data_IF_027508849628
#
_entry.id   IF_027508849628
#
_cell.length_a   1.000
_cell.length_b   1.000
_cell.length_c   1.000
_cell.angle_alpha   90.00
_cell.angle_beta   90.00
_cell.angle_gamma   90.00
#
_symmetry.space_group_name_H-M   'P 1'
#
loop_
_entity.id
_entity.type
_entity.pdbx_description
1 polymer ?
#
# COMPACT_ATOMS: atom_id res chain seq x y z
N UNK A 1 -8.77 -8.16 12.02
CA UNK A 1 -8.84 -8.58 10.67
C UNK A 1 -9.09 -7.66 9.39
N UNK A 2 -8.19 -8.12 8.23
CA UNK A 2 -7.84 -7.57 7.02
C UNK A 2 -8.31 -8.03 6.15
N UNK A 3 -9.08 -7.78 5.23
CA UNK A 3 -9.49 -8.52 4.13
C UNK A 3 -9.60 -7.94 2.97
N UNK A 4 -8.57 -8.51 1.76
CA UNK A 4 -8.49 -7.85 0.73
C UNK A 4 -9.16 -8.87 -0.23
N UNK A 5 -9.90 -7.78 -1.77
CA UNK A 5 -10.41 -8.48 -2.70
C UNK A 5 -8.82 -9.05 -3.89
N UNK A 6 -9.25 -9.95 -4.70
CA UNK A 6 -8.55 -9.84 -5.70
C UNK A 6 -7.78 -8.47 -6.43
N UNK A 7 -8.54 -7.24 -6.02
CA UNK A 7 -8.72 -6.17 -7.24
C UNK A 7 -7.66 -5.48 -6.65
N UNK A 8 -7.34 -5.33 -4.45
CA UNK A 8 -7.18 -5.07 -3.91
C UNK A 8 -5.44 -5.28 -4.18
N UNK A 9 -5.73 -6.77 -4.03
CA UNK A 9 -4.13 -7.31 -4.41
C UNK A 9 -3.01 -6.88 -5.49
N UNK A 10 -4.45 -6.93 -6.59
CA UNK A 10 -3.45 -6.17 -7.90
C UNK A 10 -2.65 -5.21 -7.25
N UNK A 11 -3.90 -3.49 -6.84
CA UNK A 11 -3.47 -2.65 -6.46
C UNK A 11 -2.03 -2.89 -6.06
N UNK A 12 -1.81 -3.34 -4.75
CA UNK A 12 -0.88 -3.60 -3.90
C UNK A 12 0.41 -4.03 -4.54
N UNK A 13 0.07 -4.97 -5.82
CA UNK A 13 1.16 -5.94 -7.00
C UNK A 13 1.42 -4.98 -7.70
N UNK A 14 0.57 -3.69 -7.94
CA UNK A 14 1.03 -2.69 -9.24
C UNK A 14 2.15 -1.37 -8.28
N UNK A 15 1.50 -0.90 -7.17
CA UNK A 15 2.49 -0.54 -6.36
C UNK A 15 3.81 -0.74 -6.08
N UNK A 16 4.46 -2.51 -5.77
CA UNK A 16 5.56 -2.49 -4.89
C UNK A 16 6.19 -2.94 -6.63
N UNK A 17 5.47 -3.48 -7.46
CA UNK A 17 6.22 -4.14 -8.41
C UNK A 17 5.64 -3.64 -10.07
N UNK A 18 5.88 -2.06 -10.50
CA UNK A 18 5.33 -1.87 -11.68
C UNK A 18 6.07 -2.29 -12.68
N UNK A 19 7.31 -2.49 -12.65
CA UNK A 19 8.00 -2.77 -13.61
C UNK A 19 8.45 -4.30 -13.73
N UNK A 20 7.86 -5.24 -12.98
CA UNK A 20 7.80 -6.82 -12.94
C UNK A 20 8.66 -7.63 -14.36
N UNK A 21 8.01 -7.18 -15.39
CA UNK A 21 8.19 -7.61 -16.54
C UNK A 21 9.81 -7.75 -17.00
N UNK A 22 10.35 -6.61 -16.96
CA UNK A 22 11.57 -6.14 -16.70
C UNK A 22 12.77 -5.92 -15.56
N UNK A 23 11.84 -5.74 -14.45
CA UNK A 23 12.33 -6.24 -13.24
C UNK A 23 12.10 -7.14 -12.52
N UNK A 24 12.26 -8.07 -12.55
CA UNK A 24 11.36 -9.76 -11.78
C UNK A 24 11.67 -9.63 -10.35
N UNK A 25 12.88 -8.78 -9.60
CA UNK A 25 13.72 -8.54 -8.34
C UNK A 25 12.33 -7.65 -7.69
N UNK A 26 12.06 -6.71 -8.35
CA UNK A 26 10.39 -6.35 -7.61
C UNK A 26 9.56 -7.01 -6.54
N UNK A 27 9.29 -8.41 -7.37
CA UNK A 27 8.29 -9.47 -6.93
C UNK A 27 9.13 -10.12 -5.37
N UNK A 28 10.34 -9.28 -5.06
CA UNK A 28 10.45 -9.70 -4.07
C UNK A 28 10.14 -8.76 -2.67
N UNK A 29 9.78 -7.61 -3.17
CA UNK A 29 9.31 -6.48 -2.07
C UNK A 29 8.33 -6.95 -1.23
N UNK A 30 8.37 -6.45 0.11
CA UNK A 30 7.58 -6.91 0.96
C UNK A 30 6.85 -5.79 1.29
N UNK A 31 5.20 -5.56 1.56
CA UNK A 31 4.31 -4.86 1.76
C UNK A 31 3.97 -4.99 3.12
N UNK A 32 3.66 -4.25 4.07
CA UNK A 32 2.42 -4.25 5.34
C UNK A 32 1.24 -3.35 5.04
N UNK A 33 -0.03 -4.07 5.49
CA UNK A 33 -0.93 -3.48 5.21
C UNK A 33 -1.23 -3.23 6.68
N UNK A 34 -2.27 -2.30 6.71
CA UNK A 34 -2.70 -1.73 8.03
C UNK A 34 -3.95 -0.97 7.65
N UNK A 35 -5.04 -1.28 8.95
CA UNK A 35 -6.13 -0.82 9.18
C UNK A 35 -6.31 1.06 9.82
N UNK A 36 -6.86 1.30 9.26
CA UNK A 36 -6.62 3.03 10.24
C UNK A 36 -8.05 3.24 10.80
N UNK A 37 -8.51 3.32 11.70
CA UNK A 37 -9.77 4.02 11.95
C UNK A 37 -10.50 5.29 11.97
N UNK A 38 -9.26 6.33 12.01
CA UNK A 38 -9.47 7.90 12.48
C UNK A 38 -8.67 8.08 10.94
N UNK A 39 -8.98 9.51 10.59
CA UNK A 39 -8.26 10.09 9.99
C UNK A 39 -6.31 10.62 10.63
N UNK A 40 -5.19 10.57 10.21
CA UNK A 40 -3.97 10.77 10.66
C UNK A 40 -2.96 11.10 9.41
N UNK A 41 -1.92 11.81 10.15
CA UNK A 41 -0.81 11.98 9.60
C UNK A 41 0.14 11.30 9.45
N UNK A 42 0.21 10.93 7.73
CA UNK A 42 1.40 9.99 7.05
C UNK A 42 2.55 10.55 7.88
N UNK A 43 3.95 9.68 7.09
CA UNK A 43 5.19 10.14 7.59
C UNK A 43 5.80 11.25 7.75
N UNK A 44 5.15 11.69 5.95
CA UNK A 44 5.87 12.99 5.37
C UNK A 44 4.73 14.14 5.83
N UNK A 45 3.93 14.12 6.66
CA UNK A 45 2.88 14.94 7.08
C UNK A 45 1.33 15.01 6.47
N UNK A 46 0.87 14.55 5.07
CA UNK A 46 -0.15 14.43 4.68
C UNK A 46 -1.18 13.68 5.39
N UNK A 47 -2.50 14.56 5.71
CA UNK A 47 -3.32 14.18 5.82
C UNK A 47 -4.38 13.08 5.21
N UNK A 48 -4.37 12.10 6.12
CA UNK A 48 -5.13 11.04 5.12
C UNK A 48 -6.58 10.54 6.14
N UNK A 49 -7.66 10.25 5.47
CA UNK A 49 -8.85 9.83 5.69
C UNK A 49 -8.91 8.24 6.52
N UNK A 50 -9.80 7.83 7.49
CA UNK A 50 -9.93 6.35 7.79
C UNK A 50 -9.24 5.36 6.14
N UNK A 51 -8.91 4.19 6.94
CA UNK A 51 -9.13 3.45 5.65
C UNK A 51 -8.08 2.27 5.85
N UNK A 52 -7.85 1.52 4.61
CA UNK A 52 -6.80 0.25 4.77
C UNK A 52 -6.30 0.90 3.71
N UNK A 53 -4.07 1.13 4.34
CA UNK A 53 -3.27 1.62 3.97
C UNK A 53 -2.25 0.35 4.07
N UNK A 54 -1.10 0.71 2.46
CA UNK A 54 0.00 -0.35 2.55
C UNK A 54 1.26 0.95 2.80
N UNK A 55 2.20 -0.20 3.05
CA UNK A 55 3.86 0.25 3.28
C UNK A 55 4.92 -0.65 2.45
N UNK A 56 5.91 0.39 1.98
CA UNK A 56 6.73 -0.90 1.92
C UNK A 56 7.37 -1.26 3.12
N UNK A 57 7.44 -2.26 3.45
CA UNK A 57 7.80 -3.14 4.86
C UNK A 57 9.08 -2.52 5.27
N UNK A 58 10.02 -1.93 4.31
CA UNK A 58 11.34 -1.82 4.77
C UNK A 58 11.62 -0.42 4.88
N UNK A 59 10.78 -0.15 4.48
CA UNK A 59 10.60 1.83 4.12
C UNK A 59 9.36 2.50 4.69
N UNK A 60 8.77 2.23 6.11
CA UNK A 60 7.30 2.38 6.46
C UNK A 60 7.05 4.07 6.17
N UNK A 61 8.15 4.81 6.00
CA UNK A 61 7.47 6.39 6.27
C UNK A 61 7.49 7.20 4.81
N UNK A 62 8.06 6.39 4.46
CA UNK A 62 8.19 6.84 2.48
C UNK A 62 7.57 6.63 1.48
N UNK A 63 6.99 4.89 1.91
CA UNK A 63 5.72 4.54 0.63
C UNK A 63 4.10 4.03 1.39
N UNK A 64 3.91 5.34 2.02
CA UNK A 64 2.32 5.11 2.00
C UNK A 64 1.30 5.10 0.90
N UNK A 65 1.03 3.55 0.27
CA UNK A 65 -0.36 3.60 -0.32
C UNK A 65 -1.74 3.50 -0.25
N UNK A 66 -2.55 4.16 -0.87
CA UNK A 66 -3.96 3.92 -0.50
C UNK A 66 -5.15 5.09 0.03
N UNK A 67 -6.04 5.09 0.31
CA UNK A 67 -6.81 3.91 1.03
C UNK A 67 -6.99 2.63 -0.15
N UNK A 68 -6.87 1.54 -0.02
CA UNK A 68 -7.16 0.09 -0.76
C UNK A 68 -8.24 -0.08 -1.38
N UNK A 69 -8.52 -0.58 -2.67
CA UNK A 69 -9.86 -0.33 -3.55
C UNK A 69 -11.14 0.81 -3.30
N UNK A 70 -10.19 2.32 -2.79
CA UNK A 70 -11.26 3.55 -3.76
C UNK A 70 -9.96 3.86 -4.86
N UNK A 71 -9.70 3.42 -5.31
CA UNK A 71 -9.77 3.56 -7.23
C UNK A 71 -10.68 3.05 -7.64
N UNK A 72 -11.54 4.02 -8.14
CA UNK A 72 -12.89 3.64 -9.23
C UNK A 72 -12.38 2.76 -10.58
#
# INVERSE_FOLDING_TARGET
>A
MITLSGKDLIELLDFISPDRESDPEQLETEVSVIKMDKTFASGEGDIRPPGVYAYLTEYPDEGLYGPLGSAE
#
